data_IF_061478482031
#
_entry.id   IF_061478482031
#
_cell.length_a   1.000
_cell.length_b   1.000
_cell.length_c   1.000
_cell.angle_alpha   90.00
_cell.angle_beta   90.00
_cell.angle_gamma   90.00
#
_symmetry.space_group_name_H-M   'P 1'
#
loop_
_entity.id
_entity.type
_entity.pdbx_description
1 polymer ?
#
# COMPACT_ATOMS: atom_id res chain seq x y z
N UNK A 1 -5.11 -4.81 -81.55
CA UNK A 1 -5.26 -3.80 -80.65
C UNK A 1 -6.60 -4.38 -79.49
N UNK A 2 -7.52 -4.95 -80.06
CA UNK A 2 -8.93 -5.12 -78.94
C UNK A 2 -8.06 -6.48 -78.13
N UNK A 3 -7.48 -7.18 -78.81
CA UNK A 3 -6.91 -8.37 -77.80
C UNK A 3 -5.85 -7.38 -76.57
N UNK A 4 -5.28 -6.82 -76.53
CA UNK A 4 -4.77 -6.19 -75.40
C UNK A 4 -5.23 -5.56 -74.44
N UNK A 5 -6.26 -4.97 -75.07
CA UNK A 5 -7.55 -3.80 -74.46
C UNK A 5 -8.03 -5.04 -73.23
N UNK A 6 -8.58 -6.01 -73.54
CA UNK A 6 -9.00 -7.08 -72.78
C UNK A 6 -8.15 -7.48 -71.26
N UNK A 7 -6.47 -7.93 -71.99
CA UNK A 7 -5.83 -8.12 -71.33
C UNK A 7 -5.65 -7.03 -69.99
N UNK A 8 -5.39 -5.76 -70.68
CA UNK A 8 -5.46 -4.56 -69.70
C UNK A 8 -6.67 -4.48 -68.49
N UNK A 9 -7.81 -4.94 -69.33
CA UNK A 9 -9.07 -4.54 -68.23
C UNK A 9 -8.85 -5.56 -67.05
N UNK A 10 -8.68 -7.07 -67.33
CA UNK A 10 -8.55 -7.80 -66.63
C UNK A 10 -7.20 -7.87 -65.49
N UNK A 11 -6.04 -7.54 -65.94
CA UNK A 11 -4.97 -7.01 -65.30
C UNK A 11 -5.76 -6.02 -64.26
N UNK A 12 -6.01 -4.99 -64.48
CA UNK A 12 -6.96 -4.04 -63.72
C UNK A 12 -7.85 -4.67 -62.78
N UNK A 13 -8.78 -5.63 -63.11
CA UNK A 13 -9.32 -5.85 -61.86
C UNK A 13 -9.06 -6.59 -61.02
N UNK A 14 -7.48 -7.81 -61.05
CA UNK A 14 -7.07 -7.99 -60.36
C UNK A 14 -6.22 -7.00 -58.89
N UNK A 15 -5.99 -5.79 -59.61
CA UNK A 15 -5.24 -4.59 -58.35
C UNK A 15 -5.97 -4.25 -57.78
N UNK A 16 -7.78 -4.57 -57.66
CA UNK A 16 -8.77 -3.64 -57.00
C UNK A 16 -9.27 -4.49 -55.96
N UNK A 17 -8.75 -6.08 -55.65
CA UNK A 17 -9.23 -6.89 -54.48
C UNK A 17 -8.05 -6.60 -54.18
N UNK A 18 -6.86 -5.93 -53.61
CA UNK A 18 -6.20 -5.80 -52.66
C UNK A 18 -7.42 -6.03 -51.04
N UNK A 19 -6.54 -7.17 -50.56
CA UNK A 19 -7.53 -8.02 -49.26
C UNK A 19 -7.09 -6.57 -48.31
N UNK A 20 -8.01 -6.13 -47.73
CA UNK A 20 -8.60 -5.44 -46.62
C UNK A 20 -7.63 -5.94 -45.43
N UNK A 21 -8.66 -7.43 -45.58
CA UNK A 21 -7.78 -8.20 -44.56
C UNK A 21 -6.17 -8.50 -44.09
N UNK A 22 -5.64 -8.03 -45.03
CA UNK A 22 -4.05 -7.77 -45.13
C UNK A 22 -3.36 -6.31 -44.19
N UNK A 23 -4.62 -5.29 -44.19
CA UNK A 23 -4.36 -4.45 -43.18
C UNK A 23 -4.47 -4.17 -42.10
N UNK A 24 -5.66 -5.22 -41.74
CA UNK A 24 -6.43 -5.08 -40.54
C UNK A 24 -5.40 -6.75 -39.90
N UNK A 25 -4.34 -6.24 -39.63
CA UNK A 25 -3.63 -7.03 -38.59
C UNK A 25 -3.59 -7.09 -37.45
N UNK A 26 -4.58 -7.86 -36.32
CA UNK A 26 -4.58 -7.47 -35.12
C UNK A 26 -3.33 -7.28 -34.49
N UNK A 27 -3.40 -6.67 -33.61
CA UNK A 27 -2.01 -6.35 -33.15
C UNK A 27 -1.65 -7.62 -32.14
N UNK A 28 -1.18 -8.48 -32.30
CA UNK A 28 -0.71 -9.71 -31.65
C UNK A 28 -0.56 -9.21 -29.82
N UNK A 29 0.33 -8.35 -30.27
CA UNK A 29 1.47 -8.29 -28.71
C UNK A 29 0.42 -7.10 -28.17
N UNK A 30 -0.19 -6.49 -28.48
CA UNK A 30 -1.11 -5.53 -27.46
C UNK A 30 -2.94 -5.94 -27.22
N UNK A 31 -3.51 -6.48 -26.34
CA UNK A 31 -4.79 -7.05 -25.96
C UNK A 31 -5.51 -5.67 -26.46
N UNK A 32 -6.63 -6.13 -28.15
CA UNK A 32 -7.25 -5.08 -28.23
C UNK A 32 -8.33 -4.34 -27.52
N UNK A 33 -8.58 -3.33 -27.36
CA UNK A 33 -9.46 -2.58 -26.27
C UNK A 33 -10.67 -3.61 -26.41
N UNK A 34 -11.44 -3.69 -27.46
CA UNK A 34 -12.55 -4.32 -27.98
C UNK A 34 -12.51 -5.80 -27.25
N UNK A 35 -11.26 -6.79 -27.06
CA UNK A 35 -11.45 -7.79 -26.67
C UNK A 35 -10.76 -8.45 -25.50
N UNK A 36 -10.28 -6.85 -24.73
CA UNK A 36 -10.29 -7.04 -23.41
C UNK A 36 -10.94 -6.94 -22.31
N UNK A 37 -10.97 -7.69 -21.21
CA UNK A 37 -11.83 -7.35 -20.00
C UNK A 37 -13.19 -8.34 -20.10
N UNK A 38 -13.30 -9.29 -20.95
CA UNK A 38 -13.96 -10.47 -21.10
C UNK A 38 -13.71 -11.80 -19.38
N UNK A 39 -12.95 -11.95 -19.29
CA UNK A 39 -12.06 -12.88 -18.18
C UNK A 39 -11.82 -12.13 -16.83
N UNK A 40 -11.74 -13.59 -16.04
CA UNK A 40 -10.98 -13.52 -14.98
C UNK A 40 -9.74 -13.30 -14.44
N UNK A 41 -9.23 -13.86 -15.69
CA UNK A 41 -7.41 -13.22 -15.53
C UNK A 41 -7.30 -12.46 -16.46
N UNK A 42 -7.77 -11.81 -17.12
CA UNK A 42 -7.63 -10.42 -18.10
C UNK A 42 -7.66 -9.29 -16.91
N UNK A 43 -8.89 -9.34 -16.12
CA UNK A 43 -8.82 -8.36 -14.83
C UNK A 43 -7.60 -8.62 -13.77
N UNK A 44 -7.14 -9.76 -13.44
CA UNK A 44 -6.07 -10.01 -12.65
C UNK A 44 -5.13 -9.69 -13.34
N UNK A 45 -4.53 -9.55 -14.39
CA UNK A 45 -3.29 -9.11 -14.99
C UNK A 45 -3.34 -7.42 -15.07
N UNK A 46 -4.56 -7.05 -15.09
CA UNK A 46 -4.65 -5.67 -15.33
C UNK A 46 -4.44 -5.08 -13.93
N UNK A 47 -4.78 -5.45 -12.80
CA UNK A 47 -4.85 -5.10 -11.12
C UNK A 47 -3.00 -5.22 -10.96
N UNK A 48 -2.66 -6.40 -11.37
CA UNK A 48 -1.40 -6.75 -10.67
C UNK A 48 -0.51 -5.49 -10.85
N UNK A 49 -0.30 -5.22 -11.67
CA UNK A 49 0.14 -3.70 -11.70
C UNK A 49 0.54 -2.39 -10.33
N UNK A 50 -0.90 -2.57 -9.77
CA UNK A 50 -1.49 -1.62 -8.78
C UNK A 50 -0.09 -2.68 -6.93
N UNK A 51 -0.27 -4.11 -7.16
CA UNK A 51 -0.10 -4.25 -6.24
C UNK A 51 1.71 -3.44 -5.66
N UNK A 52 2.41 -3.48 -6.33
CA UNK A 52 3.99 -2.62 -6.10
C UNK A 52 3.79 -0.91 -5.15
N UNK A 53 2.50 -0.64 -6.10
CA UNK A 53 2.15 0.72 -5.85
C UNK A 53 1.65 0.87 -4.35
N UNK A 54 0.40 0.37 -4.22
CA UNK A 54 -0.40 0.89 -2.92
C UNK A 54 0.06 -0.32 -1.93
N UNK A 55 0.89 -1.78 -2.19
CA UNK A 55 1.21 -2.50 -1.17
C UNK A 55 2.92 -2.70 -1.29
N UNK A 56 3.57 -1.44 -0.91
CA UNK A 56 4.92 -1.22 -1.01
C UNK A 56 5.59 -2.16 0.31
N UNK A 57 6.66 -2.79 -0.21
CA UNK A 57 7.33 -3.52 0.71
C UNK A 57 9.05 -2.80 0.68
N UNK A 58 10.02 -3.95 1.07
CA UNK A 58 10.94 -3.20 0.69
C UNK A 58 11.56 -3.34 -0.63
N UNK A 59 12.28 -2.03 -0.91
CA UNK A 59 12.78 -1.76 -2.34
C UNK A 59 14.32 -2.28 -2.31
N UNK A 60 14.62 -2.71 -3.93
CA UNK A 60 15.39 -3.51 -4.36
C UNK A 60 16.55 -2.17 -4.34
N UNK A 61 16.73 -1.52 -3.97
CA UNK A 61 17.86 -0.29 -4.48
C UNK A 61 18.08 0.79 -3.33
N UNK A 62 19.26 1.00 -3.22
CA UNK A 62 19.81 1.75 -2.38
C UNK A 62 19.14 3.41 -2.52
N UNK A 63 19.07 4.19 -0.91
CA UNK A 63 18.91 5.37 -0.89
C UNK A 63 17.00 5.16 -0.57
N UNK A 64 16.10 5.26 -2.01
CA UNK A 64 14.50 5.19 -1.40
C UNK A 64 14.38 4.39 -1.06
N UNK A 65 15.46 3.21 -0.72
CA UNK A 65 14.69 1.92 -0.73
C UNK A 65 14.41 1.13 0.73
N UNK A 66 13.98 2.37 1.53
CA UNK A 66 13.83 1.97 2.92
C UNK A 66 12.98 2.68 3.50
N UNK A 67 11.37 2.12 2.33
CA UNK A 67 10.23 2.50 2.69
C UNK A 67 9.82 2.55 4.42
N UNK A 68 9.68 1.37 4.74
CA UNK A 68 9.05 1.30 6.10
C UNK A 68 9.79 2.05 7.10
N UNK A 69 10.74 2.43 6.65
CA UNK A 69 11.49 2.62 8.67
C UNK A 69 11.83 3.91 7.77
N UNK A 70 12.06 4.39 6.69
CA UNK A 70 12.04 5.80 5.95
C UNK A 70 10.48 6.48 6.63
N UNK A 71 9.18 6.12 6.45
CA UNK A 71 8.09 6.40 6.16
C UNK A 71 7.90 7.20 8.18
N UNK A 72 8.60 6.41 8.74
CA UNK A 72 8.50 6.58 10.33
C UNK A 72 9.57 7.84 10.71
N UNK A 73 10.38 8.57 9.99
CA UNK A 73 10.97 9.30 9.95
C UNK A 73 10.17 10.96 10.05
N UNK A 74 8.77 11.03 9.61
CA UNK A 74 7.53 12.05 9.72
C UNK A 74 7.07 11.52 11.16
N UNK A 75 7.19 10.62 12.13
CA UNK A 75 6.80 10.32 13.04
C UNK A 75 7.65 10.76 14.32
N UNK A 76 6.87 10.80 15.32
CA UNK A 76 8.01 11.16 17.27
C UNK A 76 8.72 9.80 17.12
N UNK A 77 9.12 8.69 16.34
CA UNK A 77 9.68 7.39 16.36
C UNK A 77 11.30 7.32 15.87
N UNK A 78 10.85 7.77 15.13
CA UNK A 78 12.67 8.13 14.23
C UNK A 78 13.05 9.41 13.91
N UNK A 79 14.40 9.51 13.57
CA UNK A 79 14.71 10.94 13.29
C UNK A 79 15.95 10.40 12.24
N UNK A 80 15.87 11.50 11.69
CA UNK A 80 16.73 11.47 10.71
C UNK A 80 18.37 12.02 11.02
N UNK A 81 19.70 11.84 10.56
CA UNK A 81 20.74 12.44 11.24
C UNK A 81 21.49 13.86 10.95
N UNK A 82 20.61 14.59 9.43
CA UNK A 82 20.13 15.81 9.03
C UNK A 82 18.86 16.53 9.66
N UNK A 83 18.66 17.64 8.85
CA UNK A 83 17.42 17.85 9.01
C UNK A 83 16.32 17.69 8.04
N UNK A 84 15.54 17.63 8.76
CA UNK A 84 13.96 16.47 8.28
C UNK A 84 13.44 17.26 7.29
N UNK A 85 13.47 17.61 6.14
CA UNK A 85 13.02 18.55 4.94
C UNK A 85 12.58 17.77 4.15
N UNK A 86 12.66 16.49 4.06
CA UNK A 86 12.44 15.45 2.70
C UNK A 86 11.07 15.44 3.08
N UNK A 87 9.85 15.45 4.38
CA UNK A 87 8.58 16.16 4.59
C UNK A 87 8.14 17.47 3.33
N UNK A 88 8.70 18.29 3.52
CA UNK A 88 8.67 19.41 2.65
C UNK A 88 8.91 19.03 0.95
N UNK A 89 9.71 18.50 0.50
CA UNK A 89 10.07 18.14 -0.77
C UNK A 89 9.50 16.79 -1.16
N UNK A 90 8.64 16.12 -0.70
CA UNK A 90 7.28 15.28 -1.02
C UNK A 90 6.11 15.93 -1.31
N UNK A 91 5.92 16.62 -1.12
CA UNK A 91 4.64 17.48 -1.19
C UNK A 91 4.71 18.30 -2.54
N UNK A 92 3.83 17.83 -3.26
CA UNK A 92 4.16 19.11 -4.89
C UNK A 92 3.81 20.31 -4.30
N UNK A 93 4.59 20.91 -4.77
CA UNK A 93 4.15 22.44 -5.16
C UNK A 93 3.69 22.94 -6.06
N UNK A 94 3.89 22.38 -7.23
CA UNK A 94 3.23 22.62 -8.39
C UNK A 94 2.31 21.45 -8.88
N UNK A 95 1.04 21.49 -9.88
CA UNK A 95 0.37 20.75 -10.59
C UNK A 95 1.03 20.47 -11.85
N UNK A 96 2.60 20.96 -11.68
CA UNK A 96 2.85 20.41 -13.34
C UNK A 96 3.86 19.21 -13.25
N UNK A 97 4.04 18.57 -12.52
CA UNK A 97 5.23 17.39 -12.81
C UNK A 97 5.17 16.02 -12.57
N UNK A 98 3.97 15.57 -13.61
CA UNK A 98 4.26 14.19 -13.81
C UNK A 98 5.32 13.53 -14.12
N UNK A 99 6.05 12.29 -13.11
CA UNK A 99 6.73 11.95 -13.09
C UNK A 99 6.48 10.72 -13.30
N UNK A 100 6.34 9.65 -14.37
CA UNK A 100 6.57 7.80 -14.53
C UNK A 100 7.21 7.40 -13.14
N UNK A 101 8.62 7.98 -13.13
CA UNK A 101 9.45 7.58 -11.78
C UNK A 101 8.78 7.77 -10.52
N UNK A 102 7.65 8.61 -10.53
CA UNK A 102 7.46 9.00 -8.56
C UNK A 102 6.13 7.84 -8.88
N UNK A 103 5.54 7.85 -9.44
CA UNK A 103 4.36 6.28 -9.65
C UNK A 103 5.49 5.04 -9.31
N UNK A 104 6.67 4.83 -9.74
CA UNK A 104 7.04 3.82 -9.38
C UNK A 104 8.03 3.70 -8.04
N UNK A 105 8.38 5.17 -7.39
CA UNK A 105 8.60 5.46 -6.44
C UNK A 105 7.63 4.85 -5.04
N UNK A 106 8.23 3.95 -4.81
CA UNK A 106 7.62 2.98 -3.79
C UNK A 106 7.25 3.82 -2.16
N UNK A 107 8.21 4.40 -1.64
CA UNK A 107 8.16 5.35 -0.49
C UNK A 107 7.00 6.66 -0.51
N UNK A 108 7.22 7.46 -1.71
CA UNK A 108 6.56 8.54 -1.48
C UNK A 108 4.89 8.01 -2.37
N UNK A 109 4.46 6.97 -2.44
CA UNK A 109 3.23 6.65 -2.87
C UNK A 109 2.88 5.50 -1.25
N UNK A 110 3.44 5.29 -0.43
CA UNK A 110 3.02 4.97 0.53
C UNK A 110 3.27 5.48 1.69
N UNK A 111 4.36 6.43 2.00
CA UNK A 111 3.99 7.16 3.25
C UNK A 111 4.35 8.97 3.35
N UNK A 112 4.03 8.88 2.20
CA UNK A 112 3.97 10.43 1.59
C UNK A 112 2.74 10.40 0.52
N UNK A 113 2.36 12.03 0.68
CA UNK A 113 1.38 12.14 -0.22
C UNK A 113 1.50 11.98 -1.68
N UNK A 114 0.44 11.62 -2.09
CA UNK A 114 0.56 11.06 -3.54
C UNK A 114 0.92 12.76 -4.89
N UNK A 115 1.43 12.83 -6.04
CA UNK A 115 1.71 13.76 -6.64
C UNK A 115 0.09 13.71 -6.84
N UNK A 116 -0.09 15.65 -7.30
CA UNK A 116 -1.04 15.97 -8.56
C UNK A 116 -1.40 15.04 -9.61
N UNK A 117 -1.99 14.17 -9.96
CA UNK A 117 -2.18 13.05 -10.56
C UNK A 117 -2.75 12.03 -10.73
N UNK A 118 -3.76 12.20 -11.49
CA UNK A 118 -5.29 10.94 -11.56
C UNK A 118 -4.94 10.09 -12.74
N UNK A 119 -4.03 9.14 -12.81
CA UNK A 119 -3.36 8.37 -13.85
C UNK A 119 -4.53 7.29 -13.01
N UNK A 120 -4.16 7.17 -11.94
CA UNK A 120 -4.35 5.84 -10.92
C UNK A 120 -6.16 6.01 -10.99
N UNK A 121 -6.40 7.20 -10.83
CA UNK A 121 -7.99 7.07 -11.16
C UNK A 121 -8.73 7.02 -12.12
N UNK A 122 -8.16 7.26 -13.06
CA UNK A 122 -8.00 6.82 -15.03
C UNK A 122 -8.45 5.34 -14.86
N UNK A 123 -6.93 4.85 -14.45
CA UNK A 123 -6.86 3.43 -14.52
C UNK A 123 -7.90 2.89 -14.18
N UNK A 124 -8.41 2.89 -12.72
CA UNK A 124 -9.45 2.10 -12.38
C UNK A 124 -10.81 2.38 -13.34
N UNK A 125 -11.22 3.76 -13.23
CA UNK A 125 -12.29 4.60 -13.88
C UNK A 125 -12.51 3.23 -15.56
N UNK A 126 -10.95 2.83 -16.19
CA UNK A 126 -11.30 2.64 -17.47
C UNK A 126 -11.54 1.01 -16.63
N UNK A 127 -11.18 0.44 -15.60
CA UNK A 127 -11.35 -0.79 -15.65
C UNK A 127 -13.29 -0.71 -15.25
N UNK A 128 -13.48 0.09 -14.23
CA UNK A 128 -14.93 0.22 -13.80
C UNK A 128 -15.66 -0.27 -15.34
N UNK A 129 -15.75 1.23 -16.09
CA UNK A 129 -15.86 1.26 -17.50
C UNK A 129 -16.25 -0.29 -18.31
N UNK A 130 -14.88 -0.81 -18.49
CA UNK A 130 -15.36 -2.68 -18.69
C UNK A 130 -15.83 -3.26 -18.49
N UNK A 131 -16.14 -3.38 -16.96
CA UNK A 131 -16.72 -4.18 -16.53
C UNK A 131 -17.99 -3.97 -16.54
N UNK A 132 -18.97 -2.48 -16.47
CA UNK A 132 -20.26 -2.34 -17.18
C UNK A 132 -20.28 -2.40 -18.34
N UNK A 133 -19.16 -2.60 -19.12
CA UNK A 133 -19.61 -2.88 -20.89
C UNK A 133 -19.44 -4.58 -20.81
N UNK A 134 -18.98 -4.96 -19.95
CA UNK A 134 -18.82 -6.57 -20.38
C UNK A 134 -19.94 -7.40 -19.25
N UNK A 135 -20.38 -6.91 -18.47
CA UNK A 135 -21.60 -7.50 -17.37
C UNK A 135 -22.35 -8.26 -18.05
N UNK A 136 -22.58 -8.61 -19.17
CA UNK A 136 -23.81 -9.43 -19.67
C UNK A 136 -23.09 -10.76 -19.70
N UNK A 137 -21.53 -11.33 -20.11
CA UNK A 137 -20.57 -11.83 -20.33
C UNK A 137 -20.17 -12.33 -19.32
N UNK A 138 -19.62 -11.91 -18.60
CA UNK A 138 -19.01 -12.16 -17.16
C UNK A 138 -19.98 -12.78 -16.02
N UNK A 139 -19.69 -13.81 -15.34
CA UNK A 139 -20.43 -14.39 -14.09
C UNK A 139 -20.28 -13.29 -13.33
N UNK A 140 -21.33 -13.35 -12.49
CA UNK A 140 -22.08 -12.37 -11.24
C UNK A 140 -20.56 -12.13 -10.40
N UNK A 141 -20.09 -13.65 -10.07
CA UNK A 141 -19.18 -13.28 -8.84
C UNK A 141 -18.07 -12.64 -9.52
N UNK A 142 -17.60 -12.82 -10.72
CA UNK A 142 -16.48 -12.34 -10.90
C UNK A 142 -16.67 -10.90 -11.77
N UNK A 143 -17.97 -10.53 -11.83
CA UNK A 143 -17.92 -9.09 -12.24
C UNK A 143 -18.31 -8.36 -10.97
N UNK A 144 -19.22 -8.18 -9.70
CA UNK A 144 -18.76 -8.28 -8.33
C UNK A 144 -17.49 -8.21 -7.56
N UNK A 145 -16.74 -9.11 -7.81
CA UNK A 145 -15.26 -9.03 -7.30
C UNK A 145 -14.34 -7.87 -8.00
N UNK A 146 -13.88 -7.92 -9.15
CA UNK A 146 -13.70 -6.99 -10.27
C UNK A 146 -13.56 -5.54 -9.59
N UNK A 147 -15.61 -5.41 -9.92
CA UNK A 147 -16.18 -4.01 -9.41
C UNK A 147 -15.43 -3.41 -8.09
N UNK A 148 -15.82 -4.75 -7.41
CA UNK A 148 -15.03 -4.22 -6.02
C UNK A 148 -13.58 -4.00 -5.91
N UNK A 149 -12.86 -4.49 -6.49
CA UNK A 149 -11.17 -4.23 -6.25
C UNK A 149 -11.17 -3.27 -7.10
N UNK A 150 -11.72 -2.60 -8.25
CA UNK A 150 -11.50 -1.18 -9.13
C UNK A 150 -12.04 -0.26 -8.22
N UNK A 151 -13.36 -0.40 -7.23
CA UNK A 151 -13.53 0.84 -6.63
C UNK A 151 -12.95 0.85 -5.45
N UNK A 152 -12.28 -0.43 -4.81
CA UNK A 152 -11.14 -0.12 -3.92
C UNK A 152 -10.30 0.35 -3.64
N UNK A 153 -9.75 0.29 -5.07
CA UNK A 153 -8.37 0.91 -5.42
C UNK A 153 -8.59 2.69 -6.02
N UNK A 154 -9.95 2.53 -6.40
CA UNK A 154 -9.97 4.17 -6.69
C UNK A 154 -10.86 4.97 -5.60
N UNK A 155 -11.30 4.49 -4.70
CA UNK A 155 -11.45 4.93 -3.24
C UNK A 155 -10.14 5.37 -2.70
N UNK A 156 -8.95 4.06 -2.44
CA UNK A 156 -7.73 4.19 -1.66
C UNK A 156 -6.89 5.71 -2.86
N UNK A 157 -6.88 5.80 -3.95
CA UNK A 157 -6.23 6.60 -4.44
C UNK A 157 -7.27 8.60 -4.10
N UNK A 158 -8.15 8.10 -3.63
CA UNK A 158 -8.67 9.42 -3.46
C UNK A 158 -8.48 9.76 -2.14
N UNK A 159 -8.32 9.01 -1.13
CA UNK A 159 -7.72 9.07 -0.05
C UNK A 159 -6.36 9.33 0.08
N UNK A 160 -5.21 9.11 -0.87
CA UNK A 160 -4.33 9.72 -0.70
C UNK A 160 -4.40 10.71 -1.75
N UNK A 161 -5.17 11.62 -2.47
CA UNK A 161 -5.42 12.93 -3.23
C UNK A 161 -5.98 13.72 -1.86
N UNK A 162 -6.60 13.17 -1.25
CA UNK A 162 -7.59 14.42 -0.35
C UNK A 162 -6.55 14.20 0.97
N UNK A 163 -6.49 13.64 1.52
CA UNK A 163 -4.94 13.84 2.30
C UNK A 163 -4.21 14.94 1.96
N UNK A 164 -3.62 14.77 0.98
CA UNK A 164 -2.59 15.98 0.81
C UNK A 164 -3.18 16.98 0.46
N UNK A 165 -4.07 17.09 -0.53
CA UNK A 165 -4.69 18.30 -1.56
C UNK A 165 -5.93 18.64 -0.65
N UNK A 166 -6.52 17.83 0.58
CA UNK A 166 -8.38 18.61 0.36
C UNK A 166 -9.37 18.50 -0.85
N UNK A 167 -9.47 19.83 -1.18
CA UNK A 167 -10.24 19.09 -2.36
C UNK A 167 -9.77 19.04 -3.71
N UNK A 168 -10.36 18.12 -3.94
CA UNK A 168 -9.89 17.48 -5.36
C UNK A 168 -10.59 17.07 -6.80
N UNK A 169 -10.56 17.18 -8.04
CA UNK A 169 -11.40 16.91 -9.20
C UNK A 169 -12.08 15.62 -8.91
N UNK A 170 -13.00 14.81 -8.75
CA UNK A 170 -13.58 13.69 -8.89
C UNK A 170 -14.05 13.36 -10.05
N UNK A 171 -13.54 12.24 -10.21
CA UNK A 171 -14.25 11.55 -11.54
C UNK A 171 -14.67 10.13 -11.31
N UNK A 172 -15.33 10.18 -12.20
CA UNK A 172 -17.03 8.74 -11.80
C UNK A 172 -16.33 8.00 -12.84
N UNK A 173 -15.67 8.31 -14.35
CA UNK A 173 -15.62 7.68 -15.30
C UNK A 173 -14.59 7.67 -16.17
N UNK A 174 -13.91 6.91 -17.00
CA UNK A 174 -12.71 7.35 -17.80
C UNK A 174 -13.16 8.62 -18.39
N UNK A 175 -12.62 9.61 -18.68
CA UNK A 175 -12.21 11.22 -19.63
C UNK A 175 -11.40 10.39 -20.92
N UNK A 176 -11.78 11.33 -21.99
CA UNK A 176 -10.89 11.53 -23.35
C UNK A 176 -10.29 12.85 -23.31
N UNK A 177 -9.78 12.63 -24.48
CA UNK A 177 -9.13 14.12 -24.97
C UNK A 177 -10.79 15.28 -25.56
N UNK A 178 -12.02 14.67 -25.70
CA UNK A 178 -13.19 15.30 -26.00
C UNK A 178 -13.83 15.69 -24.69
N UNK A 179 -13.62 15.93 -23.56
CA UNK A 179 -13.85 15.73 -22.74
C UNK A 179 -13.75 16.62 -21.65
N UNK A 180 -13.49 17.83 -22.75
CA UNK A 180 -12.56 19.09 -22.15
C UNK A 180 -13.56 20.14 -20.92
N UNK A 181 -14.70 19.75 -20.47
CA UNK A 181 -15.34 20.66 -19.42
C UNK A 181 -14.53 20.05 -18.61
N UNK A 182 -15.01 18.26 -18.22
CA UNK A 182 -14.73 17.28 -17.15
C UNK A 182 -13.16 17.48 -17.07
N UNK A 183 -12.30 17.66 -18.22
CA UNK A 183 -10.72 17.43 -17.82
C UNK A 183 -10.14 18.67 -16.82
N UNK A 184 -10.89 19.48 -17.37
CA UNK A 184 -10.83 21.17 -16.85
C UNK A 184 -11.44 21.87 -15.35
N UNK A 185 -12.17 20.62 -14.94
CA UNK A 185 -13.60 21.15 -14.10
C UNK A 185 -12.69 21.76 -12.86
N UNK A 186 -13.38 22.61 -11.86
CA UNK A 186 -13.04 22.36 -10.73
C UNK A 186 -12.53 21.52 -9.67
N UNK A 187 -11.85 21.68 -8.50
CA UNK A 187 -12.09 21.00 -7.34
C UNK A 187 -13.30 20.00 -6.60
N UNK A 188 -13.93 19.27 -6.48
CA UNK A 188 -14.76 19.20 -5.90
C UNK A 188 -14.63 18.80 -3.68
N UNK A 189 -15.54 19.57 -3.45
CA UNK A 189 -15.11 20.12 -1.89
C UNK A 189 -15.00 17.99 -1.02
N UNK A 190 -13.86 18.34 0.02
CA UNK A 190 -13.85 17.09 0.79
C UNK A 190 -14.29 16.43 0.64
N UNK A 191 -15.49 16.65 1.54
CA UNK A 191 -16.59 15.78 2.15
C UNK A 191 -17.46 15.43 0.92
N UNK A 192 -17.69 16.17 -0.04
CA UNK A 192 -18.44 15.29 -1.48
C UNK A 192 -17.40 13.75 -1.61
N UNK A 193 -16.21 14.24 -2.16
CA UNK A 193 -15.09 12.99 -2.50
C UNK A 193 -14.98 12.13 -1.53
N UNK A 194 -14.94 12.30 -0.40
CA UNK A 194 -15.11 11.34 0.57
C UNK A 194 -16.73 10.59 0.71
N UNK A 195 -17.32 11.33 0.09
CA UNK A 195 -18.48 10.69 0.28
C UNK A 195 -18.68 9.86 -0.77
N UNK A 196 -18.31 9.46 -1.78
CA UNK A 196 -17.90 8.62 -3.12
C UNK A 196 -16.92 7.38 -2.62
N UNK A 197 -15.80 8.25 -1.65
CA UNK A 197 -15.11 7.20 -1.49
C UNK A 197 -15.63 5.65 -0.44
N UNK A 198 -16.91 6.39 0.64
CA UNK A 198 -17.51 5.90 1.34
C UNK A 198 -18.13 5.05 0.08
N UNK A 199 -18.85 5.19 -0.42
CA UNK A 199 -20.00 4.39 -1.52
C UNK A 199 -18.95 3.74 -2.34
N UNK A 200 -17.96 3.46 -2.62
CA UNK A 200 -16.48 2.64 -3.41
C UNK A 200 -16.27 1.44 -2.26
N UNK A 201 -16.20 1.74 -1.07
CA UNK A 201 -15.82 0.67 0.11
C UNK A 201 -16.40 0.36 0.57
N UNK A 202 -17.80 0.78 0.56
CA UNK A 202 -19.21 -0.64 1.31
C UNK A 202 -19.30 -1.04 -0.34
N UNK A 203 -19.53 -0.82 -1.40
CA UNK A 203 -19.29 -1.87 -2.52
C UNK A 203 -18.32 -3.02 -2.46
N UNK A 204 -17.00 -2.19 -2.11
CA UNK A 204 -16.04 -3.72 -2.03
C UNK A 204 -16.31 -4.51 -0.39
N UNK A 205 -16.47 -4.07 0.41
CA UNK A 205 -16.78 -4.94 1.50
C UNK A 205 -17.84 -5.51 1.62
N UNK A 206 -19.25 -5.35 0.37
CA UNK A 206 -19.73 -6.52 0.21
C UNK A 206 -19.50 -7.11 -1.23
N UNK A 207 -18.81 -6.85 -2.12
CA UNK A 207 -18.59 -7.91 -2.96
C UNK A 207 -17.55 -8.52 -3.63
N UNK A 208 -16.14 -7.94 -2.73
CA UNK A 208 -14.60 -8.43 -3.28
C UNK A 208 -14.98 -10.23 -3.02
N UNK A 209 -14.25 -10.79 -3.47
CA UNK A 209 -14.56 -12.58 -3.08
C UNK A 209 -13.78 -12.74 -1.67
N UNK A 210 -13.98 -13.49 -0.58
CA UNK A 210 -13.57 -13.59 0.79
C UNK A 210 -11.65 -14.47 0.84
N UNK A 211 -11.90 -15.30 -0.54
CA UNK A 211 -10.83 -15.74 -0.31
C UNK A 211 -9.81 -15.87 -2.08
N UNK A 212 -8.98 -14.74 -2.02
CA UNK A 212 -8.15 -14.76 -2.95
C UNK A 212 -7.11 -15.13 -2.98
N UNK A 213 -6.23 -15.69 -1.47
CA UNK A 213 -4.71 -15.92 -1.14
C UNK A 213 -4.27 -14.67 0.01
N UNK A 214 -3.08 -14.78 -0.04
CA UNK A 214 -2.76 -13.73 1.21
C UNK A 214 -1.80 -12.26 0.43
N UNK A 215 -1.40 -12.81 -0.69
CA UNK A 215 -1.08 -12.32 -1.94
C UNK A 215 -1.63 -11.32 -2.76
N UNK A 216 -3.17 -11.31 -2.65
CA UNK A 216 -4.24 -11.07 -3.28
C UNK A 216 -5.10 -9.92 -2.61
N UNK A 217 -5.71 -9.03 -3.06
CA UNK A 217 -6.90 -8.59 -2.31
C UNK A 217 -8.17 -9.22 -2.90
N UNK A 218 -8.66 -9.71 -1.39
CA UNK A 218 -9.71 -10.11 -0.42
C UNK A 218 -10.45 -9.06 -0.21
N UNK A 219 -11.59 -9.59 0.11
CA UNK A 219 -12.44 -8.96 1.26
C UNK A 219 -12.03 -8.58 2.44
N UNK A 220 -11.45 -9.63 3.07
CA UNK A 220 -10.61 -8.99 4.39
C UNK A 220 -9.28 -8.25 4.68
N UNK A 221 -8.74 -8.21 3.49
CA UNK A 221 -7.69 -7.47 3.05
C UNK A 221 -7.93 -6.10 3.07
N UNK A 222 -8.81 -6.13 1.98
CA UNK A 222 -9.71 -4.95 1.47
C UNK A 222 -10.48 -4.00 3.32
N UNK A 223 -10.97 -5.01 3.58
CA UNK A 223 -11.42 -4.43 5.17
C UNK A 223 -10.28 -3.60 6.11
N UNK A 224 -9.36 -4.39 6.00
CA UNK A 224 -8.47 -3.96 6.94
C UNK A 224 -7.78 -2.48 6.28
N UNK A 225 -7.76 -2.81 5.27
CA UNK A 225 -7.18 -0.94 4.67
C UNK A 225 -8.11 0.02 4.65
N UNK A 226 -9.48 -0.57 4.30
CA UNK A 226 -10.42 0.37 4.84
C UNK A 226 -10.99 0.95 6.00
N UNK A 227 -10.81 0.20 6.95
CA UNK A 227 -10.94 0.37 8.90
C UNK A 227 -9.53 1.51 8.84
N UNK A 228 -8.25 1.33 7.98
CA UNK A 228 -6.95 2.55 8.21
C UNK A 228 -7.60 3.68 7.73
N UNK A 229 -8.07 3.77 6.67
CA UNK A 229 -8.66 4.49 5.76
C UNK A 229 -10.02 5.50 6.63
N UNK A 230 -10.63 4.95 6.28
CA UNK A 230 -11.63 5.46 6.95
C UNK A 230 -11.81 5.82 8.60
N UNK A 231 -10.92 5.45 9.41
CA UNK A 231 -10.55 5.79 10.54
C UNK A 231 -9.86 6.50 10.94
N UNK A 232 -8.92 7.42 9.56
CA UNK A 232 -8.40 8.19 9.47
C UNK A 232 -9.62 9.42 9.05
N UNK A 233 -10.42 9.39 7.87
CA UNK A 233 -11.23 10.82 7.42
C UNK A 233 -12.04 10.51 8.99
N UNK A 234 -12.54 9.60 9.40
CA UNK A 234 -13.80 10.23 10.63
C UNK A 234 -13.04 10.63 11.65
N UNK A 235 -11.54 10.26 12.05
CA UNK A 235 -11.03 11.60 13.22
C UNK A 235 -10.75 12.64 12.95
N UNK A 236 -10.59 13.20 11.66
CA UNK A 236 -10.17 14.36 10.56
C UNK A 236 -11.71 15.50 10.62
N UNK A 237 -12.52 14.74 10.40
CA UNK A 237 -13.99 15.02 10.46
C UNK A 237 -14.16 15.69 11.59
N UNK A 238 -14.02 14.33 12.43
CA UNK A 238 -14.02 15.24 14.00
C UNK A 238 -13.35 16.23 15.19
N UNK A 239 -12.12 15.73 14.67
CA UNK A 239 -11.04 16.71 15.14
C UNK A 239 -10.46 18.53 14.56
N UNK A 240 -10.60 18.24 13.01
CA UNK A 240 -10.31 19.33 12.30
C UNK A 240 -11.59 20.09 11.49
N UNK A 241 -12.31 19.44 11.20
CA UNK A 241 -13.92 19.91 10.53
C UNK A 241 -14.64 20.01 11.63
N UNK A 242 -14.90 19.62 13.02
CA UNK A 242 -16.08 19.49 13.97
C UNK A 242 -17.35 18.86 13.49
N UNK A 243 -17.56 17.90 12.13
CA UNK A 243 -18.52 17.26 11.47
C UNK A 243 -18.49 16.40 12.31
N UNK A 244 -19.62 16.24 13.76
CA UNK A 244 -19.76 14.99 13.96
C UNK A 244 -20.53 13.31 13.39
N UNK A 245 -21.55 14.30 12.67
CA UNK A 245 -22.27 13.41 11.77
C UNK A 245 -20.89 12.46 10.37
N UNK A 246 -20.01 13.52 10.10
CA UNK A 246 -19.38 12.80 9.27
C UNK A 246 -18.63 12.07 9.82
N UNK A 247 -17.88 12.04 11.17
CA UNK A 247 -17.14 11.88 11.86
C UNK A 247 -18.13 10.50 12.32
N UNK A 248 -19.15 10.49 12.42
CA UNK A 248 -20.12 8.80 12.81
C UNK A 248 -19.66 8.17 11.38
N UNK A 249 -20.23 8.47 10.53
CA UNK A 249 -20.28 7.92 9.08
C UNK A 249 -19.47 7.04 9.03
N UNK A 250 -18.01 7.99 8.61
CA UNK A 250 -16.49 7.22 8.33
C UNK A 250 -15.75 6.23 9.72
N UNK A 251 -16.11 6.47 10.74
CA UNK A 251 -15.94 6.09 11.96
C UNK A 251 -16.63 4.53 12.05
N UNK A 252 -17.76 4.23 11.70
CA UNK A 252 -18.77 3.58 11.86
C UNK A 252 -18.37 2.65 10.79
N UNK A 253 -17.70 3.01 9.58
CA UNK A 253 -17.27 2.09 8.42
C UNK A 253 -16.33 1.35 8.63
N UNK A 254 -14.91 2.46 9.49
CA UNK A 254 -13.94 2.26 10.15
C UNK A 254 -14.07 0.79 10.99
N UNK A 255 -15.48 0.56 11.59
CA UNK A 255 -15.46 0.07 13.10
C UNK A 255 -15.89 -1.60 12.21
N UNK A 256 -16.57 -1.46 10.92
CA UNK A 256 -17.35 -2.66 10.54
C UNK A 256 -16.65 -3.03 10.04
N UNK A 257 -15.48 -2.67 8.98
CA UNK A 257 -14.29 -2.92 8.26
C UNK A 257 -13.37 -3.74 9.23
N UNK A 258 -13.55 -3.38 10.75
CA UNK A 258 -12.25 -4.28 11.49
C UNK A 258 -13.53 -5.20 12.12
N UNK A 259 -14.61 -5.43 12.29
CA UNK A 259 -15.28 -6.37 12.50
C UNK A 259 -15.33 -7.38 11.66
N UNK A 260 -15.60 -7.28 10.53
CA UNK A 260 -15.67 -8.09 9.42
C UNK A 260 -14.22 -9.01 9.20
N UNK A 261 -13.06 -8.38 9.48
CA UNK A 261 -11.97 -9.13 9.88
C UNK A 261 -11.77 -9.87 11.42
N UNK A 262 -12.12 -9.35 12.52
CA UNK A 262 -11.72 -9.82 13.47
C UNK A 262 -13.64 -11.10 13.82
N UNK A 263 -14.54 -10.54 12.90
CA UNK A 263 -15.28 -11.77 12.87
C UNK A 263 -14.72 -13.07 12.24
N UNK A 264 -13.78 -13.15 12.04
CA UNK A 264 -13.57 -14.58 10.66
C UNK A 264 -12.43 -15.29 12.27
N UNK A 265 -12.25 -16.43 12.07
CA UNK A 265 -11.61 -17.10 13.52
C UNK A 265 -10.11 -17.38 12.15
N UNK A 266 -10.07 -16.83 11.23
CA UNK A 266 -8.73 -17.30 9.94
C UNK A 266 -7.53 -16.83 11.00
N UNK A 267 -7.25 -15.98 11.32
CA UNK A 267 -6.29 -15.19 11.61
C UNK A 267 -6.23 -14.74 13.40
N UNK A 268 -5.32 -14.84 13.95
CA UNK A 268 -5.53 -14.60 15.47
C UNK A 268 -3.48 -14.27 15.70
N UNK A 269 -3.27 -13.16 16.77
CA UNK A 269 -1.93 -12.65 16.76
C UNK A 269 -1.45 -13.67 17.22
N UNK A 270 0.21 -13.13 16.78
CA UNK A 270 1.37 -14.11 17.12
C UNK A 270 1.89 -14.16 18.26
N UNK A 271 1.90 -14.87 18.76
CA UNK A 271 2.55 -15.24 20.20
C UNK A 271 4.45 -14.65 19.83
N UNK A 272 5.14 -15.21 18.69
CA UNK A 272 6.05 -14.84 18.22
C UNK A 272 6.14 -13.05 17.57
N UNK A 273 6.41 -12.66 18.24
CA UNK A 273 6.71 -11.01 17.32
C UNK A 273 7.94 -10.29 16.72
N UNK A 274 8.93 -11.80 17.48
CA UNK A 274 10.61 -11.06 16.94
C UNK A 274 10.31 -12.13 15.09
N UNK A 275 9.87 -13.06 15.62
CA UNK A 275 10.07 -13.98 14.03
C UNK A 275 8.80 -13.16 12.80
N UNK A 276 7.46 -12.40 13.03
CA UNK A 276 6.99 -12.56 12.34
C UNK A 276 7.64 -11.35 11.34
N UNK A 277 8.45 -10.37 11.90
CA UNK A 277 9.35 -9.24 10.83
C UNK A 277 10.28 -9.85 10.20
N UNK A 278 10.93 -10.63 10.65
CA UNK A 278 12.39 -11.37 9.88
C UNK A 278 12.25 -12.79 9.25
N UNK A 279 10.71 -13.13 9.23
CA UNK A 279 10.60 -14.67 8.39
C UNK A 279 10.72 -14.16 6.97
N UNK A 280 11.30 -15.36 6.39
CA UNK A 280 11.84 -16.06 4.92
C UNK A 280 10.68 -15.91 4.07
N UNK A 281 9.46 -16.41 5.15
CA UNK A 281 8.18 -17.33 4.38
C UNK A 281 7.47 -16.67 5.69
N UNK A 282 6.41 -16.20 4.85
CA UNK A 282 5.24 -15.30 5.88
C UNK A 282 3.62 -16.26 5.28
N UNK A 283 3.82 -16.99 4.36
CA UNK A 283 2.35 -17.77 4.11
C UNK A 283 1.75 -18.58 5.24
N UNK A 284 2.49 -19.11 6.00
CA UNK A 284 2.17 -19.82 7.26
C UNK A 284 1.38 -19.04 8.36
N UNK A 285 1.96 -17.80 8.79
CA UNK A 285 1.45 -16.64 9.68
C UNK A 285 0.23 -16.31 10.09
N UNK A 286 -0.25 -16.69 10.97
CA UNK A 286 -1.96 -16.33 11.05
C UNK A 286 -2.00 -14.81 11.65
N UNK A 287 -1.28 -14.34 12.19
CA UNK A 287 -0.78 -12.47 11.72
C UNK A 287 -1.26 -12.07 10.87
N UNK A 288 -0.97 -12.49 9.53
CA UNK A 288 -0.53 -11.56 8.76
C UNK A 288 -1.59 -11.87 7.54
N UNK A 289 -2.38 -11.08 7.52
CA UNK A 289 -3.57 -10.92 6.28
C UNK A 289 -2.86 -10.95 4.55
N UNK A 290 -2.08 -10.25 4.65
CA UNK A 290 -1.21 -9.69 3.57
C UNK A 290 0.42 -9.33 3.80
N UNK A 291 1.13 -9.90 2.76
CA UNK A 291 2.37 -9.95 2.79
C UNK A 291 3.02 -9.83 1.39
N UNK A 292 4.33 -9.12 1.16
CA UNK A 292 4.60 -9.33 0.02
C UNK A 292 6.05 -10.47 -0.53
N UNK A 293 6.09 -11.08 -0.46
CA UNK A 293 7.39 -12.32 -1.14
C UNK A 293 8.61 -11.90 -1.81
N UNK A 294 9.42 -12.39 -0.95
CA UNK A 294 10.68 -12.25 -1.88
C UNK A 294 11.23 -13.07 -2.43
N UNK A 295 11.70 -13.64 -3.43
CA UNK A 295 12.49 -14.73 -3.90
C UNK A 295 13.53 -14.10 -4.87
N UNK A 296 14.79 -14.73 -4.71
CA UNK A 296 15.94 -14.48 -5.62
C UNK A 296 15.80 -15.44 -6.64
N UNK A 297 15.04 -16.02 -6.95
CA UNK A 297 14.83 -16.96 -7.86
C UNK A 297 14.08 -16.42 -9.34
N UNK A 298 13.29 -15.53 -8.73
CA UNK A 298 12.50 -14.50 -9.89
C UNK A 298 13.44 -13.21 -9.82
N UNK A 299 14.33 -13.09 -9.04
CA UNK A 299 14.80 -12.04 -9.24
C UNK A 299 14.14 -10.37 -8.43
N UNK A 300 13.61 -11.12 -7.66
CA UNK A 300 12.86 -10.16 -6.73
C UNK A 300 13.16 -10.25 -5.09
N UNK A 301 14.05 -8.95 -5.19
CA UNK A 301 14.93 -9.12 -3.74
C UNK A 301 14.63 -7.75 -2.98
N UNK A 302 15.31 -7.21 -2.17
CA UNK A 302 15.54 -5.97 -1.65
C UNK A 302 16.97 -5.61 -0.67
N UNK A 303 17.42 -4.70 0.16
CA UNK A 303 18.27 -4.26 0.83
C UNK A 303 18.26 -4.49 2.08
N UNK A 304 17.43 -4.21 3.09
CA UNK A 304 16.72 -4.19 4.21
C UNK A 304 18.06 -4.60 5.24
N UNK A 305 18.74 -5.79 5.47
CA UNK A 305 19.49 -5.99 6.05
C UNK A 305 20.65 -5.53 5.69
N UNK A 306 21.15 -5.46 4.62
CA UNK A 306 22.75 -5.16 4.76
C UNK A 306 22.57 -3.22 4.64
N UNK A 307 21.49 -2.77 4.25
CA UNK A 307 21.40 -1.31 4.26
C UNK A 307 20.90 -1.00 5.96
N UNK A 308 20.61 -1.66 6.70
CA UNK A 308 20.37 -1.82 8.06
C UNK A 308 22.16 -1.70 8.94
N UNK A 309 22.79 -2.87 8.58
CA UNK A 309 24.05 -3.57 8.78
C UNK A 309 25.01 -2.36 8.65
N UNK A 310 24.72 -0.90 8.15
CA UNK A 310 25.64 -0.02 7.61
C UNK A 310 25.47 1.51 8.84
N UNK A 311 26.43 1.85 8.96
CA UNK A 311 26.41 3.45 9.48
C UNK A 311 25.53 4.10 9.12
N UNK A 312 25.52 4.18 7.18
CA UNK A 312 25.38 4.74 6.66
C UNK A 312 23.57 5.16 7.00
N UNK A 313 23.02 4.30 7.77
CA UNK A 313 21.45 4.05 7.74
C UNK A 313 20.92 5.65 8.00
N UNK A 314 20.39 6.34 6.96
CA UNK A 314 19.47 7.52 6.90
C UNK A 314 18.89 7.80 8.17
N UNK A 315 17.99 6.71 9.32
CA UNK A 315 17.01 7.23 9.99
C UNK A 315 17.32 6.16 11.43
N UNK A 316 17.10 6.79 12.27
CA UNK A 316 17.11 5.62 13.85
C UNK A 316 15.61 5.86 14.59
N UNK A 317 15.93 5.65 15.62
CA UNK A 317 14.86 5.18 16.89
C UNK A 317 15.16 6.30 17.04
N UNK A 318 13.96 7.11 17.87
CA UNK A 318 14.38 8.12 18.91
C UNK A 318 14.04 7.13 20.35
N UNK A 319 14.36 7.91 21.41
CA UNK A 319 14.26 7.99 22.90
C UNK A 319 13.10 7.88 23.24
N UNK A 320 12.01 8.71 22.56
CA UNK A 320 10.79 8.55 22.79
C UNK A 320 10.35 7.49 22.26
N UNK A 321 10.69 7.12 21.78
CA UNK A 321 10.01 5.52 20.90
C UNK A 321 10.62 4.67 21.82
N UNK A 322 12.03 4.54 22.37
CA UNK A 322 12.49 3.67 23.05
C UNK A 322 11.39 3.20 25.01
N UNK A 323 11.36 4.75 24.88
CA UNK A 323 10.36 5.00 26.48
C UNK A 323 9.29 5.04 26.89
N UNK A 324 8.45 4.53 25.05
CA UNK A 324 7.17 4.44 25.13
C UNK A 324 6.46 2.86 25.04
N UNK A 325 7.54 2.00 25.15
CA UNK A 325 8.00 0.38 25.48
C UNK A 325 7.84 0.35 27.26
N UNK A 326 6.00 -0.28 27.27
CA UNK A 326 5.86 -0.32 28.68
C UNK A 326 7.40 -1.54 29.46
N UNK A 327 6.87 -1.61 30.52
CA UNK A 327 7.81 -2.84 31.14
C UNK A 327 7.10 -3.80 31.64
N UNK A 328 7.96 -4.59 31.75
CA UNK A 328 7.64 -6.23 31.68
C UNK A 328 6.35 -6.33 32.99
N UNK A 329 6.21 -5.42 34.18
CA UNK A 329 4.74 -5.39 34.73
C UNK A 329 3.60 -4.65 34.28
N UNK A 330 3.90 -4.09 33.17
CA UNK A 330 2.86 -3.96 32.44
C UNK A 330 2.78 -2.11 32.62
N UNK A 331 3.56 -1.51 33.15
CA UNK A 331 3.40 -0.22 33.60
C UNK A 331 4.27 0.32 32.41
N UNK A 332 4.19 1.91 32.68
CA UNK A 332 5.06 2.54 32.07
C UNK A 332 6.74 3.10 33.33
N UNK A 333 7.75 3.09 32.47
CA UNK A 333 8.83 3.00 33.15
C UNK A 333 8.85 4.16 34.49
N UNK A 334 8.21 4.95 34.49
CA UNK A 334 8.11 6.35 35.55
C UNK A 334 7.23 5.52 36.83
N UNK A 335 5.87 4.52 36.69
CA UNK A 335 5.15 3.77 37.46
C UNK A 335 5.74 1.96 38.05
N UNK A 336 6.45 1.79 37.42
CA UNK A 336 7.13 0.42 37.68
C UNK A 336 8.03 0.55 39.18
N UNK A 337 6.99 -1.06 39.08
CA UNK A 337 7.89 -1.33 40.74
C UNK A 337 9.09 -2.21 40.27
N UNK A 338 9.18 -2.68 38.83
CA UNK A 338 10.96 -3.17 38.44
C UNK A 338 12.15 -2.62 38.98
N UNK A 339 12.85 -3.30 39.53
CA UNK A 339 14.68 -2.65 39.95
C UNK A 339 15.02 -1.90 38.57
N UNK A 340 15.55 -0.91 38.35
CA UNK A 340 15.95 -0.50 37.64
C UNK A 340 15.24 -0.20 36.44
N UNK A 341 13.92 0.40 36.50
CA UNK A 341 13.02 0.34 35.33
C UNK A 341 13.37 1.55 34.68
N UNK A 342 13.94 2.60 35.51
CA UNK A 342 14.25 4.33 35.40
C UNK A 342 15.43 4.34 34.49
N UNK A 343 16.54 3.47 34.82
CA UNK A 343 17.68 3.36 34.21
C UNK A 343 17.72 2.88 32.43
N UNK A 344 17.89 3.63 31.92
CA UNK A 344 17.34 4.35 30.20
C UNK A 344 18.94 3.15 29.59
N UNK A 345 19.56 2.76 30.35
CA UNK A 345 20.36 2.25 29.08
C UNK A 345 20.36 1.16 28.92
N UNK A 346 20.37 0.43 27.17
CA UNK A 346 19.97 -0.20 26.21
C UNK A 346 20.02 -1.78 26.63
N UNK A 347 20.89 -2.06 27.41
CA UNK A 347 20.76 -3.59 28.17
C UNK A 347 19.95 -3.85 29.13
N UNK A 348 19.72 -2.43 29.97
CA UNK A 348 18.57 -2.54 30.98
C UNK A 348 17.34 -2.74 30.56
N UNK A 349 16.93 -1.99 29.26
CA UNK A 349 15.80 -1.82 28.99
C UNK A 349 15.00 -2.52 27.98
N UNK A 350 16.33 -3.65 27.81
CA UNK A 350 16.01 -5.01 26.98
C UNK A 350 15.53 -6.11 28.14
N UNK A 351 15.79 -5.57 29.38
CA UNK A 351 15.69 -6.61 30.43
C UNK A 351 14.53 -6.10 30.47
N UNK A 352 13.74 -5.16 30.88
CA UNK A 352 12.73 -4.71 31.74
C UNK A 352 11.72 -4.33 31.08
N UNK A 353 11.95 -4.05 30.06
CA UNK A 353 10.97 -3.55 28.82
C UNK A 353 10.38 -4.67 28.39
N UNK A 354 8.57 -4.57 27.78
CA UNK A 354 7.97 -5.39 27.02
C UNK A 354 8.60 -6.30 26.49
N UNK A 355 8.72 -7.97 25.75
CA UNK A 355 9.95 -8.46 24.91
C UNK A 355 9.81 -7.96 23.72
N UNK A 356 9.05 -6.89 22.92
CA UNK A 356 8.90 -6.43 22.06
C UNK A 356 10.10 -5.12 21.78
N UNK A 357 10.64 -4.60 22.92
CA UNK A 357 11.65 -4.16 22.69
C UNK A 357 12.77 -4.84 22.13
N UNK A 358 13.09 -5.79 22.47
CA UNK A 358 14.19 -6.75 22.70
C UNK A 358 13.89 -7.31 21.34
N UNK A 359 12.64 -7.69 20.63
CA UNK A 359 12.06 -7.85 19.49
C UNK A 359 12.82 -6.72 18.10
N UNK A 360 12.67 -5.38 18.67
CA UNK A 360 12.66 -4.23 18.03
C UNK A 360 13.93 -3.97 17.60
N UNK A 361 14.78 -3.77 19.02
CA UNK A 361 16.39 -2.91 18.98
C UNK A 361 17.37 -4.29 19.52
N UNK A 362 18.80 -3.92 19.05
CA UNK A 362 19.45 -4.90 19.80
C UNK A 362 19.73 -4.81 20.83
N UNK A 363 20.32 -5.39 22.04
CA UNK A 363 20.42 -5.16 23.55
C UNK A 363 21.90 -4.84 23.73
N UNK A 364 22.52 -4.52 22.77
CA UNK A 364 23.96 -3.50 23.25
C UNK A 364 23.58 -2.35 22.03
N UNK A 365 24.45 -1.31 22.77
CA UNK A 365 24.50 -0.04 21.73
C UNK A 365 25.23 -0.04 21.14
N UNK A 366 24.74 0.22 19.93
CA UNK A 366 25.26 -0.11 18.08
C UNK A 366 24.84 1.49 17.37
N UNK A 367 25.54 1.71 16.65
CA UNK A 367 25.28 3.05 16.07
C UNK A 367 24.68 2.59 14.50
N UNK A 368 23.68 3.32 14.74
CA UNK A 368 22.73 3.34 13.31
C UNK A 368 22.19 4.85 13.23
N UNK A 369 22.45 5.62 12.08
CA UNK A 369 22.06 6.90 11.81
C UNK A 369 22.03 8.30 12.61
N UNK A 370 22.81 8.18 13.47
CA UNK A 370 23.29 8.89 14.83
C UNK A 370 22.41 8.39 16.13
N UNK A 371 21.80 7.34 16.43
CA UNK A 371 21.53 7.01 17.96
C UNK A 371 22.07 5.50 17.90
N UNK A 372 21.87 5.37 19.18
CA UNK A 372 22.91 3.91 19.78
C UNK A 372 21.64 2.76 19.43
N UNK A 373 20.60 3.04 18.90
CA UNK A 373 19.15 2.00 19.03
C UNK A 373 19.44 1.36 18.06
N UNK A 374 20.09 0.46 17.75
CA UNK A 374 20.22 -0.24 15.96
C UNK A 374 18.67 -1.05 15.77
N UNK A 375 18.05 -0.92 15.34
CA UNK A 375 16.51 -1.53 15.00
C UNK A 375 16.94 -2.86 13.69
N UNK A 376 16.77 -3.66 14.58
CA UNK A 376 16.44 -4.89 13.65
C UNK A 376 15.43 -5.84 13.23
N UNK A 377 14.46 -5.03 13.97
CA UNK A 377 12.74 -5.66 13.42
C UNK A 377 12.63 -6.19 12.39
N UNK A 378 13.01 -5.41 11.23
CA UNK A 378 12.59 -6.01 9.96
C UNK A 378 13.71 -6.97 9.01
N UNK A 379 14.84 -7.71 9.70
CA UNK A 379 15.67 -8.51 9.04
C UNK A 379 15.86 -9.17 10.15
N UNK A 380 16.14 -10.92 9.84
CA UNK A 380 16.62 -11.91 10.66
C UNK A 380 17.78 -11.83 11.71
N UNK A 381 17.34 -12.46 12.15
CA UNK A 381 18.52 -12.44 13.67
C UNK A 381 20.15 -13.09 13.46
N UNK A 382 20.20 -13.21 12.32
CA UNK A 382 21.45 -14.25 11.37
C UNK A 382 21.87 -13.27 10.61
N UNK A 383 21.06 -12.18 10.18
CA UNK A 383 22.12 -10.86 9.19
C UNK A 383 22.68 -10.24 10.24
N UNK A 384 22.45 -9.51 11.27
CA UNK A 384 23.19 -8.48 12.31
C UNK A 384 24.86 -9.15 12.75
N UNK A 385 24.69 -10.40 12.64
CA UNK A 385 25.84 -11.17 13.09
C UNK A 385 26.90 -11.08 12.52
N UNK A 386 26.57 -11.05 11.00
CA UNK A 386 28.12 -10.71 10.48
C UNK A 386 28.89 -8.93 10.01
N UNK A 387 28.08 -8.25 10.65
CA UNK A 387 28.32 -6.82 10.64
C UNK A 387 29.64 -6.50 10.73
N UNK A 388 30.35 -6.09 9.54
CA UNK A 388 31.76 -6.10 9.41
C UNK A 388 32.65 -6.65 9.15
N UNK A 389 31.72 -8.06 8.33
CA UNK A 389 32.63 -9.51 8.32
C UNK A 389 31.69 -9.79 6.92
N UNK A 390 32.13 -11.45 6.23
CA UNK A 390 32.11 -11.38 5.22
C UNK A 390 30.40 -11.99 5.41
N UNK A 391 29.58 -11.90 4.71
CA UNK A 391 28.40 -12.06 4.68
C UNK A 391 27.92 -13.57 3.65
N UNK A 392 26.82 -14.05 4.09
CA UNK A 392 26.04 -15.60 3.01
C UNK A 392 25.34 -13.99 2.43
N UNK A 393 24.96 -14.83 1.10
CA UNK A 393 24.32 -14.19 -0.30
C UNK A 393 23.33 -13.87 0.36
N UNK A 394 22.11 -14.34 1.24
CA UNK A 394 21.07 -13.61 1.32
C UNK A 394 20.87 -12.29 2.41
N UNK A 395 22.47 -12.04 2.90
CA UNK A 395 22.54 -10.98 3.55
C UNK A 395 23.62 -10.02 3.16
N UNK A 396 23.76 -10.19 1.86
CA UNK A 396 24.75 -9.23 1.13
C UNK A 396 23.60 -7.83 0.50
N UNK A 397 24.26 -7.65 -0.22
CA UNK A 397 23.68 -6.04 -0.73
C UNK A 397 23.09 -6.31 -1.54
N UNK A 398 21.26 -6.05 -1.49
CA UNK A 398 20.46 -6.25 -2.63
C UNK A 398 19.87 -7.69 -2.94
N UNK A 399 20.15 -8.37 -1.73
CA UNK A 399 19.77 -9.83 -2.24
C UNK A 399 19.00 -10.27 -0.90
N UNK A 400 18.33 -9.81 -0.08
CA UNK A 400 17.37 -10.35 1.32
C UNK A 400 16.41 -10.14 0.25
N UNK A 401 15.73 -12.16 1.29
CA UNK A 401 14.46 -12.25 0.78
C UNK A 401 13.50 -12.49 1.99
N UNK A 402 13.82 -11.74 3.19
CA UNK A 402 12.40 -11.72 4.28
C UNK A 402 11.59 -11.15 3.60
N UNK A 403 10.33 -11.91 4.22
CA UNK A 403 8.98 -11.24 3.58
C UNK A 403 8.25 -10.17 4.42
N UNK A 404 7.93 -9.44 3.95
CA UNK A 404 7.47 -7.79 4.71
C UNK A 404 5.51 -8.14 4.69
N UNK A 405 5.44 -7.67 5.90
CA UNK A 405 4.06 -8.08 6.60
C UNK A 405 3.20 -6.74 6.33
N UNK A 406 2.44 -6.58 5.10
CA UNK A 406 1.98 -5.17 4.18
C UNK A 406 0.67 -5.03 5.39
N UNK A 407 -0.25 -5.83 5.90
CA UNK A 407 -1.30 -5.71 6.90
C UNK A 407 -1.26 -6.61 7.41
N UNK A 408 -1.26 -6.47 9.19
CA UNK A 408 -1.14 -7.40 10.29
C UNK A 408 -2.85 -7.11 10.77
N UNK A 409 -2.99 -8.40 11.70
CA UNK A 409 -4.40 -8.63 12.32
C UNK A 409 -4.30 -7.22 13.80
N UNK A 410 -3.18 -7.19 14.23
CA UNK A 410 -2.67 -6.12 15.21
C UNK A 410 -3.55 -4.54 14.57
N UNK A 411 -2.99 -4.10 13.68
CA UNK A 411 -3.34 -3.16 13.10
C UNK A 411 -4.64 -2.77 13.26
N UNK A 412 -5.50 -3.71 12.75
CA UNK A 412 -6.81 -4.09 12.13
C UNK A 412 -7.70 -3.74 13.42
N UNK A 413 -7.14 -4.26 14.77
CA UNK A 413 -7.74 -4.55 16.00
C UNK A 413 -7.65 -3.55 16.26
N UNK A 414 -6.16 -2.79 16.45
CA UNK A 414 -6.10 -1.22 16.95
C UNK A 414 -7.12 -0.14 16.05
N UNK A 415 -7.21 -0.28 15.02
CA UNK A 415 -8.15 0.37 13.81
C UNK A 415 -9.38 0.16 14.72
N UNK A 416 -10.15 -0.68 14.88
CA UNK A 416 -11.46 -1.08 15.51
C UNK A 416 -11.46 -0.79 17.00
N UNK A 417 -10.32 -0.93 17.61
CA UNK A 417 -10.90 -0.57 19.24
C UNK A 417 -10.60 1.48 19.52
N UNK A 418 -9.83 2.06 18.14
CA UNK A 418 -9.76 3.32 18.36
C UNK A 418 -11.32 4.01 17.59
N UNK A 419 -11.82 3.76 16.50
CA UNK A 419 -13.09 3.93 15.75
C UNK A 419 -14.37 3.67 17.28
N UNK A 420 -14.37 2.48 17.75
CA UNK A 420 -15.30 2.61 19.02
C UNK A 420 -14.93 3.38 19.86
N UNK A 421 -13.41 3.59 20.28
CA UNK A 421 -13.71 4.71 21.49
C UNK A 421 -14.24 6.32 20.99
N UNK A 422 -13.81 6.25 19.75
CA UNK A 422 -14.37 7.65 18.92
C UNK A 422 -15.51 7.69 18.97
N UNK A 423 -16.28 6.78 18.12
CA UNK A 423 -18.00 6.62 18.04
C UNK A 423 -18.54 6.86 19.79
N UNK A 424 -17.93 5.78 20.94
CA UNK A 424 -18.23 6.01 22.31
C UNK A 424 -18.05 7.79 23.05
N UNK A 425 -16.77 8.43 22.37
CA UNK A 425 -17.01 9.87 22.82
C UNK A 425 -17.95 10.64 22.34
N UNK A 426 -18.66 10.58 21.19
CA UNK A 426 -19.74 10.93 20.41
C UNK A 426 -21.24 10.47 20.37
N UNK A 427 -20.93 9.78 22.03
CA UNK A 427 -22.75 9.56 22.87
C UNK A 427 -23.25 8.34 21.46
N UNK A 428 -22.49 7.44 20.76
CA UNK A 428 -22.45 6.40 19.74
C UNK A 428 -22.51 4.95 20.45
#
# INVERSE_FOLDING_TARGET
MKKYIFALLSAATFIISGCDSVLERPVLTKPLDETYGKTDTEYRLYVNEAYPVYFVGYNSSWGSAYAPLRGYNFSDDNASSGKQTSFENTIPTSRGSYNTSDLANSWITQYAAGNWNFAWVRKWNIMIDKLEQYKSVLEEETYNHWMGVARFFRGFEYCRLVETFGDVPYYSKSITDADTDEMYKDRTPRNEVMGYVYEDFDFALNNIRKNDGTQYLNRYIAAGFISRLMLFEGTWQKYHKSDTELAKKYLTQAKEAGELVLGNNQWQISSDFKSLFGSMDLSGNKEVLMYRHYDAGVSVTHCVASYSNGAESQGGATLALAKSFICNDGKVYQNSSLADADNLDIENMAKTRDPRFEATFWDEPRIQAGTLLYSWKFIDRVGPTYFGGTYPAQYGSMTNTNDYPVMRLAEVMLNWLEAKAELALMGG
#
